data_IF_145009822025
#
_entry.id   IF_145009822025
#
_cell.length_a   1.000
_cell.length_b   1.000
_cell.length_c   1.000
_cell.angle_alpha   90.00
_cell.angle_beta   90.00
_cell.angle_gamma   90.00
#
_symmetry.space_group_name_H-M   'P 1'
#
loop_
_entity.id
_entity.type
_entity.pdbx_description
1 polymer ?
#
# COMPACT_ATOMS: atom_id res chain seq x y z
N UNK A 1 -24.67 -12.93 10.18
CA UNK A 1 -24.89 -12.41 9.34
C UNK A 1 -23.97 -12.57 8.54
N UNK A 2 -23.85 -13.83 7.46
CA UNK A 2 -22.93 -14.19 6.42
C UNK A 2 -23.46 -13.21 5.07
N UNK A 3 -22.49 -12.39 4.60
CA UNK A 3 -22.24 -11.34 2.96
C UNK A 3 -21.96 -12.33 2.03
N UNK A 4 -22.67 -12.73 1.79
CA UNK A 4 -22.85 -13.50 0.19
C UNK A 4 -22.34 -12.86 -1.11
N UNK A 5 -22.41 -11.62 -1.40
CA UNK A 5 -22.66 -10.48 -2.02
C UNK A 5 -22.38 -9.59 -1.82
N UNK A 6 -21.76 -8.39 -2.41
CA UNK A 6 -21.79 -6.84 -2.40
C UNK A 6 -21.88 -6.43 -4.08
N UNK A 7 -22.71 -5.93 -3.93
CA UNK A 7 -21.84 -4.42 -5.55
C UNK A 7 -21.07 -4.34 -5.39
N UNK A 8 -20.30 -4.65 -6.39
CA UNK A 8 -18.66 -3.50 -7.06
C UNK A 8 -18.02 -4.76 -6.22
N UNK A 9 -17.76 -5.93 -5.70
CA UNK A 9 -17.22 -6.90 -5.09
C UNK A 9 -17.30 -7.90 -5.89
N UNK A 10 -15.95 -8.20 -7.17
CA UNK A 10 -16.27 -9.57 -7.83
C UNK A 10 -15.08 -10.40 -7.20
N UNK A 11 -15.65 -11.69 -7.43
CA UNK A 11 -14.43 -13.09 -7.30
C UNK A 11 -14.91 -13.11 -5.87
N UNK A 12 -13.22 -13.93 -5.49
CA UNK A 12 -13.58 -14.16 -4.30
C UNK A 12 -13.40 -12.93 -3.60
N UNK A 13 -13.32 -11.96 -3.31
CA UNK A 13 -13.42 -10.86 -2.22
C UNK A 13 -14.25 -10.25 -0.97
N UNK A 14 -15.54 -10.96 -1.90
CA UNK A 14 -16.52 -11.36 -0.22
C UNK A 14 -15.46 -12.43 0.71
N UNK A 15 -15.53 -13.27 0.57
CA UNK A 15 -14.52 -14.39 1.02
C UNK A 15 -13.64 -14.30 1.77
N UNK A 16 -12.33 -13.22 0.95
CA UNK A 16 -11.34 -12.67 1.54
C UNK A 16 -11.59 -11.81 2.92
N UNK A 17 -12.84 -11.07 2.46
CA UNK A 17 -12.94 -10.12 3.60
C UNK A 17 -13.40 -10.77 4.74
N UNK A 18 -14.35 -11.96 4.79
CA UNK A 18 -14.76 -12.69 5.48
C UNK A 18 -13.37 -13.66 6.44
N UNK A 19 -12.31 -14.12 5.36
CA UNK A 19 -11.32 -14.60 6.60
C UNK A 19 -10.31 -13.64 6.78
N UNK A 20 -10.32 -12.25 6.39
CA UNK A 20 -9.48 -10.87 6.93
C UNK A 20 -10.10 -10.58 8.29
N UNK A 21 -11.56 -10.84 8.40
CA UNK A 21 -12.69 -10.06 9.35
C UNK A 21 -11.71 -10.96 10.40
N UNK A 22 -11.74 -12.89 10.25
CA UNK A 22 -11.72 -13.53 11.31
C UNK A 22 -10.47 -13.44 11.47
N UNK A 23 -9.37 -13.44 10.97
CA UNK A 23 -8.11 -12.92 11.45
C UNK A 23 -7.48 -11.74 12.17
N UNK A 24 -7.96 -10.62 11.92
CA UNK A 24 -8.48 -10.06 12.78
C UNK A 24 -8.68 -10.05 14.11
N UNK A 25 -9.89 -10.61 14.53
CA UNK A 25 -10.44 -10.81 15.20
C UNK A 25 -9.39 -11.75 15.98
N UNK A 26 -8.54 -12.52 15.28
CA UNK A 26 -7.68 -13.31 15.88
C UNK A 26 -6.27 -12.89 16.45
N UNK A 27 -6.46 -11.26 15.98
CA UNK A 27 -5.07 -10.74 16.38
C UNK A 27 -4.18 -10.69 14.95
N UNK A 28 -4.14 -11.13 14.26
CA UNK A 28 -3.27 -11.51 12.96
C UNK A 28 -2.80 -9.61 12.07
N UNK A 29 -3.96 -9.17 12.18
CA UNK A 29 -3.98 -7.94 11.62
C UNK A 29 -3.72 -6.58 12.21
N UNK A 30 -3.51 -6.96 14.08
CA UNK A 30 -3.40 -6.13 14.83
C UNK A 30 -2.21 -4.61 14.16
N UNK A 31 -2.52 -3.69 14.47
CA UNK A 31 -1.47 -2.53 13.94
C UNK A 31 -0.63 -2.57 14.81
N UNK A 32 -0.35 -2.63 16.68
CA UNK A 32 0.95 -2.77 17.51
C UNK A 32 1.60 -4.10 16.96
N UNK A 33 0.95 -5.33 16.89
CA UNK A 33 1.66 -6.58 16.53
C UNK A 33 2.44 -6.49 15.43
N UNK A 34 1.85 -6.04 14.09
CA UNK A 34 2.53 -5.49 13.02
C UNK A 34 3.66 -4.96 13.04
N UNK A 35 3.37 -3.73 13.42
CA UNK A 35 4.37 -2.53 14.11
C UNK A 35 5.72 -3.13 14.91
N UNK A 36 5.43 -4.50 15.71
CA UNK A 36 6.39 -4.93 16.66
C UNK A 36 7.26 -5.75 15.70
N UNK A 37 7.01 -5.96 14.51
CA UNK A 37 7.48 -6.76 13.39
C UNK A 37 8.76 -5.96 12.94
N UNK A 38 9.98 -6.84 12.66
CA UNK A 38 10.94 -5.96 11.38
C UNK A 38 9.85 -5.87 10.09
N UNK A 39 10.05 -5.05 9.23
CA UNK A 39 9.25 -4.34 8.06
C UNK A 39 9.25 -5.79 7.26
N UNK A 40 10.46 -6.46 6.90
CA UNK A 40 10.23 -7.79 6.05
C UNK A 40 8.84 -8.69 6.56
N UNK A 41 9.59 -9.24 7.68
CA UNK A 41 8.69 -9.96 8.19
C UNK A 41 6.91 -9.30 8.68
N UNK A 42 6.82 -8.45 8.90
CA UNK A 42 5.50 -7.67 8.67
C UNK A 42 4.70 -8.26 7.71
N UNK A 43 5.76 -8.20 6.10
CA UNK A 43 5.21 -7.98 4.59
C UNK A 43 4.89 -9.60 4.18
N UNK A 44 6.01 -10.22 5.23
CA UNK A 44 5.79 -11.98 4.95
C UNK A 44 4.67 -11.92 5.31
N UNK A 45 4.09 -11.96 6.48
CA UNK A 45 3.24 -12.39 7.58
C UNK A 45 1.92 -11.68 6.81
N UNK A 46 1.90 -10.89 6.92
CA UNK A 46 0.52 -10.08 6.13
C UNK A 46 0.31 -10.84 5.00
N UNK A 47 1.78 -11.42 3.83
CA UNK A 47 1.02 -12.20 2.41
C UNK A 47 0.90 -13.70 3.26
N UNK A 48 0.65 -14.16 3.74
CA UNK A 48 0.08 -15.02 4.28
C UNK A 48 -1.50 -15.70 4.57
N UNK A 49 -2.03 -14.13 4.26
CA UNK A 49 -3.14 -14.03 4.91
C UNK A 49 -3.92 -14.06 3.10
N UNK A 50 -5.16 -14.44 3.03
CA UNK A 50 -5.98 -14.74 2.11
C UNK A 50 -6.33 -13.23 1.51
N UNK A 51 -6.00 -13.15 -0.04
CA UNK A 51 -5.96 -12.46 -1.01
C UNK A 51 -5.31 -10.95 -1.12
N UNK A 52 -3.90 -10.82 -0.06
CA UNK A 52 -2.97 -10.39 0.13
C UNK A 52 -1.96 -10.58 -0.43
N UNK A 53 -1.53 -9.60 -1.81
CA UNK A 53 0.20 -10.13 -2.24
C UNK A 53 0.79 -8.60 -1.79
N UNK A 54 1.92 -8.74 -2.50
CA UNK A 54 3.04 -7.59 -2.27
C UNK A 54 2.15 -5.94 -2.28
N UNK A 55 1.42 -5.76 -2.67
CA UNK A 55 0.76 -4.04 -3.29
C UNK A 55 -0.08 -4.18 -2.16
N UNK A 56 -0.73 -5.18 -1.71
CA UNK A 56 -1.89 -4.64 -0.83
C UNK A 56 -1.16 -5.00 0.99
N UNK A 57 0.10 -6.02 1.05
CA UNK A 57 1.14 -6.10 1.96
C UNK A 57 1.28 -4.46 2.58
N UNK A 58 2.17 -3.67 0.99
CA UNK A 58 2.97 -3.28 1.30
C UNK A 58 1.55 -1.90 1.83
N UNK A 59 0.48 -1.61 1.34
CA UNK A 59 -0.03 -0.73 1.79
C UNK A 59 -1.04 -0.79 3.38
N UNK A 60 -0.57 -2.18 3.73
CA UNK A 60 -1.71 -2.18 4.69
C UNK A 60 -0.25 -2.12 6.40
N UNK A 61 0.52 -2.28 5.80
CA UNK A 61 1.98 -1.80 6.52
C UNK A 61 1.95 -0.19 6.61
N UNK A 62 1.91 0.57 5.58
CA UNK A 62 1.77 1.88 5.48
C UNK A 62 0.93 2.36 6.21
N UNK A 63 -0.41 2.04 5.49
CA UNK A 63 -1.54 2.93 6.08
C UNK A 63 -2.54 2.22 6.78
N UNK A 64 -2.67 1.26 6.72
CA UNK A 64 -3.15 0.39 7.98
C UNK A 64 -2.55 0.17 9.02
N UNK A 65 -1.10 0.10 9.31
CA UNK A 65 -0.67 -0.18 10.38
C UNK A 65 -0.15 1.16 10.75
N UNK A 66 0.46 1.99 9.84
CA UNK A 66 0.85 3.45 9.90
C UNK A 66 2.28 3.15 10.25
N UNK A 67 3.34 2.47 10.03
CA UNK A 67 4.88 2.20 9.97
C UNK A 67 5.10 3.30 9.74
N UNK A 68 5.88 4.05 10.59
CA UNK A 68 6.55 5.33 9.61
C UNK A 68 7.89 5.22 8.82
N UNK A 69 8.45 4.16 8.61
CA UNK A 69 9.45 3.91 7.89
C UNK A 69 8.99 2.70 6.75
N UNK A 70 7.88 2.62 6.05
CA UNK A 70 7.68 1.75 4.89
C UNK A 70 8.05 2.74 4.03
N UNK A 71 7.98 1.51 3.00
CA UNK A 71 8.16 2.38 1.59
C UNK A 71 7.32 1.19 0.19
N UNK A 72 6.32 1.35 -0.45
CA UNK A 72 5.54 0.78 -1.22
C UNK A 72 6.07 0.74 -2.54
N UNK A 73 7.06 -0.10 -2.57
CA UNK A 73 7.90 0.24 -4.04
C UNK A 73 6.80 -0.76 -5.19
N UNK A 74 5.28 -1.91 -4.53
CA UNK A 74 4.56 -1.80 -5.92
C UNK A 74 3.06 -1.15 -6.06
N UNK A 75 3.52 -0.20 -5.59
CA UNK A 75 2.34 0.85 -5.78
C UNK A 75 3.14 1.89 -7.12
N UNK A 76 2.10 1.51 -7.97
CA UNK A 76 2.47 1.73 -9.35
C UNK A 76 2.77 3.37 -9.58
N UNK A 77 1.62 4.18 -8.67
CA UNK A 77 1.71 5.48 -8.64
C UNK A 77 3.01 6.32 -8.06
N UNK A 78 3.85 5.83 -6.74
CA UNK A 78 4.39 6.35 -6.35
C UNK A 78 6.02 6.40 -7.24
N UNK A 79 6.52 5.30 -7.61
CA UNK A 79 7.29 5.48 -9.33
C UNK A 79 6.73 7.13 -9.90
N UNK A 80 5.51 7.19 -10.71
CA UNK A 80 5.25 8.37 -11.52
C UNK A 80 5.05 9.44 -10.74
N UNK A 81 4.92 9.47 -9.31
CA UNK A 81 5.02 10.65 -8.18
C UNK A 81 6.36 10.92 -8.54
N UNK A 82 7.43 10.50 -8.48
CA UNK A 82 8.84 10.54 -8.39
C UNK A 82 9.41 11.02 -9.66
N UNK A 83 8.84 10.45 -10.84
CA UNK A 83 9.22 11.08 -11.70
C UNK A 83 9.03 12.49 -12.15
N UNK A 84 7.96 12.53 -11.67
CA UNK A 84 7.24 14.81 -11.37
C UNK A 84 8.31 14.86 -10.85
N UNK A 85 8.51 15.12 -9.32
CA UNK A 85 8.67 16.15 -8.25
C UNK A 85 10.18 15.84 -8.56
N UNK A 86 11.13 14.82 -9.21
CA UNK A 86 11.87 14.95 -9.16
C UNK A 86 12.29 15.31 -10.78
N UNK A 87 11.92 15.48 -11.47
CA UNK A 87 12.19 15.72 -13.02
C UNK A 87 12.66 14.61 -13.68
N UNK A 88 12.39 13.24 -13.48
CA UNK A 88 12.69 12.37 -14.42
C UNK A 88 12.60 12.13 -15.98
N UNK A 89 13.22 11.93 -16.75
CA UNK A 89 13.12 11.54 -17.80
C UNK A 89 12.63 10.23 -18.17
N UNK A 90 12.48 9.40 -17.33
CA UNK A 90 11.91 8.00 -16.93
C UNK A 90 10.98 7.64 -16.10
N UNK A 91 10.37 6.30 -16.10
CA UNK A 91 10.25 5.99 -14.69
C UNK A 91 10.94 4.78 -14.04
N UNK A 92 11.30 5.53 -12.75
CA UNK A 92 12.28 4.72 -12.21
C UNK A 92 12.34 3.09 -11.17
N UNK A 93 13.07 2.60 -11.60
CA UNK A 93 12.79 1.39 -10.93
C UNK A 93 12.69 1.34 -9.76
N UNK A 94 12.09 0.00 -9.40
CA UNK A 94 12.02 -0.25 -7.67
C UNK A 94 13.48 -0.06 -7.00
N UNK A 95 14.64 -0.36 -7.41
CA UNK A 95 15.78 0.24 -7.02
C UNK A 95 16.15 1.55 -7.01
N UNK A 96 16.03 2.07 -8.07
CA UNK A 96 16.33 3.39 -8.12
C UNK A 96 15.53 4.09 -6.71
N UNK A 97 14.00 3.77 -6.91
CA UNK A 97 12.96 4.39 -5.95
C UNK A 97 13.63 4.49 -4.24
N UNK A 98 13.92 2.91 -4.39
CA UNK A 98 14.73 2.57 -2.65
C UNK A 98 15.98 3.82 -2.70
N UNK A 99 16.81 3.74 -3.28
CA UNK A 99 17.88 4.24 -3.10
C UNK A 99 17.68 6.24 -3.20
N UNK A 100 16.84 6.21 -3.47
CA UNK A 100 16.61 7.78 -3.46
C UNK A 100 15.35 7.95 -2.04
N UNK A 101 14.94 7.25 -1.80
CA UNK A 101 13.84 6.84 -0.27
C UNK A 101 14.67 6.81 1.10
N UNK A 102 16.19 6.67 0.23
CA UNK A 102 17.38 6.23 1.80
C UNK A 102 17.46 7.74 2.89
N UNK A 103 17.16 9.14 1.75
CA UNK A 103 17.44 10.05 2.44
C UNK A 103 15.78 10.77 3.24
N UNK A 104 14.85 9.71 3.19
CA UNK A 104 13.76 10.00 3.77
C UNK A 104 13.30 9.50 5.21
N UNK A 105 14.59 8.52 5.50
CA UNK A 105 14.76 8.08 6.46
C UNK A 105 14.44 8.50 7.62
N UNK A 106 13.77 8.14 8.95
CA UNK A 106 12.87 7.04 9.09
C UNK A 106 11.97 7.23 9.40
N UNK A 107 11.58 8.34 8.24
CA UNK A 107 9.78 8.70 7.58
C UNK A 107 9.97 8.50 6.45
N UNK A 108 9.32 7.45 5.19
CA UNK A 108 9.15 7.39 4.23
C UNK A 108 8.07 7.18 3.55
N UNK A 109 7.62 6.62 4.64
CA UNK A 109 5.78 6.70 4.90
C UNK A 109 5.70 7.88 4.64
N UNK A 110 6.04 9.06 4.76
CA UNK A 110 5.43 10.74 4.96
C UNK A 110 5.90 11.33 3.54
N UNK A 111 7.46 10.75 3.12
CA UNK A 111 7.71 11.24 1.59
C UNK A 111 6.81 10.41 0.90
N UNK A 112 6.14 9.26 0.58
CA UNK A 112 5.27 8.49 -0.16
C UNK A 112 4.14 9.46 0.03
N UNK A 113 3.85 9.62 0.92
CA UNK A 113 2.32 10.72 1.22
C UNK A 113 2.33 11.60 0.27
N UNK A 114 3.63 12.55 0.69
CA UNK A 114 3.37 13.82 0.08
C UNK A 114 3.56 13.60 -1.32
N UNK A 115 4.35 13.08 -1.74
CA UNK A 115 4.25 12.29 -3.36
C UNK A 115 2.88 11.93 -4.02
N UNK A 116 2.40 10.95 -3.37
CA UNK A 116 0.53 10.91 -3.52
C UNK A 116 -0.19 11.99 -4.07
N UNK A 117 -0.12 12.93 -2.35
CA UNK A 117 -1.03 13.82 -2.45
C UNK A 117 -1.03 14.79 -3.75
N UNK A 118 0.66 15.38 -3.97
CA UNK A 118 0.99 16.29 -4.88
C UNK A 118 0.50 15.48 -6.29
N UNK A 119 1.17 14.23 -6.39
CA UNK A 119 0.17 13.70 -7.82
C UNK A 119 -1.00 13.63 -8.24
N UNK A 120 -1.76 13.66 -7.13
CA UNK A 120 -3.49 13.92 -7.11
C UNK A 120 -3.63 14.82 -7.56
N UNK A 121 -3.01 15.82 -7.04
CA UNK A 121 -3.52 17.28 -7.25
C UNK A 121 -3.19 17.70 -8.81
N UNK A 122 -2.15 17.57 -9.24
CA UNK A 122 -1.64 17.62 -10.25
C UNK A 122 -2.80 16.85 -11.48
N UNK A 123 -3.02 15.23 -11.15
CA UNK A 123 -3.27 14.24 -12.18
C UNK A 123 -4.96 14.57 -11.89
N UNK A 124 -5.59 14.31 -10.80
CA UNK A 124 -6.89 14.77 -10.46
C UNK A 124 -7.51 12.84 -10.78
N UNK A 125 -6.72 11.80 -11.16
CA UNK A 125 -6.96 10.33 -11.42
C UNK A 125 -8.16 9.82 -10.50
N UNK A 126 -7.80 10.29 -9.12
CA UNK A 126 -8.92 9.40 -8.00
C UNK A 126 -10.29 10.10 -7.82
N UNK A 127 -10.16 11.78 -8.07
CA UNK A 127 -11.48 12.63 -8.00
C UNK A 127 -12.31 12.26 -9.29
N UNK A 128 -12.29 12.21 -10.43
CA UNK A 128 -12.31 12.21 -11.44
C UNK A 128 -13.14 10.92 -11.96
N UNK A 129 -13.32 10.03 -11.11
CA UNK A 129 -13.81 8.65 -11.09
C UNK A 129 -13.13 7.82 -12.43
N UNK A 130 -11.59 7.32 -11.93
CA UNK A 130 -10.92 6.66 -13.00
C UNK A 130 -11.78 5.94 -13.84
N UNK A 131 -11.95 6.44 -15.44
CA UNK A 131 -12.55 5.92 -16.24
C UNK A 131 -11.20 4.88 -16.76
N UNK A 132 -11.09 3.63 -16.53
CA UNK A 132 -9.92 2.59 -17.00
C UNK A 132 -10.37 2.36 -18.46
N UNK A 133 -9.62 3.51 -18.96
CA UNK A 133 -9.47 2.96 -20.73
C UNK A 133 -9.04 1.11 -21.21
#
# INVERSE_FOLDING_TARGET
>A
MQLEAFPGLSGHKVEYLHQLAQATLEGKLEATFLRSLAPEQALEHLKTLPGIGDFSAELILLRGAGEPDALPTHEPRLARAMTLAYGLDHLPTKEQVRQTAEAWRPYRTWGCLLLRVMLEEETQEIARGGKRK
#
